data_IF_816032583617
#
_entry.id   IF_816032583617
#
_cell.length_a   1.000
_cell.length_b   1.000
_cell.length_c   1.000
_cell.angle_alpha   90.00
_cell.angle_beta   90.00
_cell.angle_gamma   90.00
#
_symmetry.space_group_name_H-M   'P 1'
#
loop_
_entity.id
_entity.type
_entity.pdbx_description
1 polymer ?
#
# COMPACT_ATOMS: atom_id res chain seq x y z
N UNK A 1 59.14 26.35 -26.54
CA UNK A 1 58.67 26.17 -25.78
C UNK A 1 57.05 26.33 -25.90
N UNK A 2 56.40 26.80 -26.58
CA UNK A 2 54.88 26.71 -26.83
C UNK A 2 54.30 25.95 -27.01
N UNK A 3 54.39 24.84 -27.73
CA UNK A 3 53.82 23.68 -28.14
C UNK A 3 53.37 22.23 -26.78
N UNK A 4 54.75 22.48 -25.82
CA UNK A 4 54.55 21.24 -24.98
C UNK A 4 53.69 21.35 -23.55
N UNK A 5 53.31 22.89 -23.46
CA UNK A 5 51.88 23.86 -22.90
C UNK A 5 50.91 23.59 -23.16
N UNK A 6 50.89 23.80 -24.71
CA UNK A 6 49.69 23.22 -25.34
C UNK A 6 49.29 22.06 -24.98
N UNK A 7 50.25 21.04 -25.61
CA UNK A 7 49.76 19.50 -24.62
C UNK A 7 49.58 19.01 -23.50
N UNK A 8 50.12 19.60 -22.66
CA UNK A 8 49.76 19.13 -21.35
C UNK A 8 48.41 19.97 -21.13
N UNK A 9 48.27 21.46 -20.94
CA UNK A 9 46.92 21.81 -21.26
C UNK A 9 45.79 20.57 -21.46
N UNK A 10 45.66 20.55 -23.18
CA UNK A 10 44.62 19.36 -23.62
C UNK A 10 44.73 18.50 -23.09
N UNK A 11 45.84 17.60 -22.24
CA UNK A 11 45.58 16.25 -21.49
C UNK A 11 45.14 16.79 -20.23
N UNK A 12 44.86 17.52 -19.79
CA UNK A 12 44.54 17.81 -18.24
C UNK A 12 42.79 18.02 -18.68
N UNK A 13 42.64 18.92 -20.36
CA UNK A 13 40.95 19.39 -20.02
C UNK A 13 40.23 17.48 -20.46
N UNK A 14 41.30 16.73 -21.24
CA UNK A 14 40.40 15.21 -21.41
C UNK A 14 40.15 14.63 -20.03
N UNK A 15 41.34 14.77 -18.94
CA UNK A 15 41.10 14.32 -18.01
C UNK A 15 40.07 14.59 -17.31
N UNK A 16 39.52 16.05 -16.81
CA UNK A 16 38.54 16.43 -16.31
C UNK A 16 36.83 15.92 -17.14
N UNK A 17 37.16 16.41 -18.30
CA UNK A 17 35.93 15.76 -19.26
C UNK A 17 35.66 14.39 -18.88
N UNK A 18 36.65 13.37 -18.60
CA UNK A 18 36.20 12.03 -18.31
C UNK A 18 36.21 12.02 -17.24
N UNK A 19 36.57 12.54 -16.12
CA UNK A 19 35.88 12.36 -14.68
C UNK A 19 35.11 12.76 -14.82
N UNK A 20 34.28 14.45 -15.04
CA UNK A 20 33.14 14.42 -15.02
C UNK A 20 31.96 13.38 -15.77
N UNK A 21 32.29 12.80 -17.08
CA UNK A 21 31.24 11.88 -17.44
C UNK A 21 31.18 10.26 -16.71
N UNK A 22 32.24 10.20 -16.13
CA UNK A 22 32.23 9.35 -15.28
C UNK A 22 31.43 9.34 -13.85
N UNK A 23 31.70 10.40 -12.89
CA UNK A 23 30.48 11.21 -12.36
C UNK A 23 29.19 11.16 -12.61
N UNK A 24 28.84 11.65 -13.92
CA UNK A 24 27.41 11.73 -14.11
C UNK A 24 26.99 10.44 -14.87
N UNK A 25 27.64 9.42 -14.85
CA UNK A 25 26.99 7.90 -15.16
C UNK A 25 27.11 7.17 -13.89
N UNK A 26 27.53 7.73 -12.61
CA UNK A 26 27.67 6.98 -11.46
C UNK A 26 26.21 7.57 -10.59
N UNK A 27 26.21 8.64 -10.80
CA UNK A 27 24.76 9.72 -10.37
C UNK A 27 23.84 9.14 -10.93
N UNK A 28 23.91 8.62 -12.33
CA UNK A 28 22.54 8.17 -13.13
C UNK A 28 22.66 6.81 -12.44
N UNK A 29 23.50 6.01 -12.14
CA UNK A 29 23.34 4.83 -11.46
C UNK A 29 22.78 4.87 -10.41
N UNK A 30 22.90 5.78 -9.49
CA UNK A 30 22.42 5.65 -8.13
C UNK A 30 20.46 6.10 -8.27
N UNK A 31 20.65 7.43 -8.85
CA UNK A 31 19.38 7.30 -9.13
C UNK A 31 18.44 6.08 -9.57
N UNK A 32 18.66 4.84 -10.83
CA UNK A 32 18.07 3.72 -11.21
C UNK A 32 17.99 3.01 -9.71
N UNK A 33 18.87 2.68 -8.88
CA UNK A 33 19.33 1.65 -7.96
C UNK A 33 18.32 2.30 -6.57
N UNK A 34 17.77 3.76 -6.58
CA UNK A 34 16.58 4.32 -5.71
C UNK A 34 15.23 4.14 -6.47
N UNK A 35 14.93 4.06 -7.50
CA UNK A 35 14.21 3.66 -8.00
C UNK A 35 13.45 2.21 -7.87
N UNK A 36 14.57 1.48 -7.80
CA UNK A 36 14.53 -0.14 -7.78
C UNK A 36 14.26 -0.15 -6.66
N UNK A 37 14.80 0.50 -5.65
CA UNK A 37 14.90 0.28 -4.20
C UNK A 37 13.11 0.79 -3.58
N UNK A 38 12.60 1.63 -3.75
CA UNK A 38 11.12 2.06 -4.02
C UNK A 38 10.70 1.27 -4.57
N UNK A 39 10.84 0.35 -5.80
CA UNK A 39 9.85 -0.14 -6.08
C UNK A 39 9.55 -1.49 -5.25
N UNK A 40 10.65 -1.73 -4.80
CA UNK A 40 10.77 -3.11 -3.89
C UNK A 40 9.73 -3.15 -2.45
N UNK A 41 9.95 -1.92 -2.28
CA UNK A 41 9.30 -1.33 -0.46
C UNK A 41 8.02 -0.96 -0.90
N UNK A 42 7.86 -0.48 -1.86
CA UNK A 42 6.27 -0.72 -2.75
C UNK A 42 5.78 -2.21 -2.69
N UNK A 43 6.07 -3.26 -3.43
CA UNK A 43 5.58 -4.74 -3.33
C UNK A 43 5.40 -4.78 -2.26
N UNK A 44 6.40 -5.21 -1.61
CA UNK A 44 6.33 -5.77 -0.16
C UNK A 44 5.18 -4.71 0.67
N UNK A 45 5.07 -3.57 0.82
CA UNK A 45 3.92 -3.06 1.44
C UNK A 45 2.54 -3.40 1.00
N UNK A 46 2.25 -3.69 -0.38
CA UNK A 46 0.90 -3.90 -0.95
C UNK A 46 0.94 -5.56 -0.63
N UNK A 47 1.61 -6.86 -0.18
CA UNK A 47 1.61 -7.92 0.09
C UNK A 47 0.94 -8.03 1.26
N UNK A 48 1.71 -6.87 2.01
CA UNK A 48 1.63 -6.71 3.92
C UNK A 48 0.01 -6.23 4.01
N UNK A 49 -0.18 -5.46 2.97
CA UNK A 49 -2.35 -4.47 3.29
C UNK A 49 -3.00 -5.94 2.80
N UNK A 50 -2.75 -6.71 1.83
CA UNK A 50 -3.45 -7.71 1.14
C UNK A 50 -3.85 -8.91 2.22
N UNK A 51 -2.03 -9.23 2.86
CA UNK A 51 -2.46 -10.01 3.90
C UNK A 51 -3.30 -9.69 5.11
N UNK A 52 -2.94 -8.10 6.10
CA UNK A 52 -3.97 -7.46 6.34
C UNK A 52 -5.75 -8.09 6.12
N UNK A 53 -5.95 -7.61 4.64
CA UNK A 53 -7.15 -7.46 3.85
C UNK A 53 -7.77 -9.00 4.19
N UNK A 54 -7.27 -9.98 4.18
CA UNK A 54 -7.29 -11.35 4.16
C UNK A 54 -7.82 -11.51 5.54
N UNK A 55 -6.74 -11.36 6.55
CA UNK A 55 -7.16 -11.40 7.45
C UNK A 55 -7.99 -10.85 8.59
N UNK A 56 -8.67 -9.76 7.81
CA UNK A 56 -9.67 -9.52 8.25
C UNK A 56 -10.95 -9.67 7.70
N UNK A 57 -10.67 -10.09 6.81
CA UNK A 57 -12.26 -10.68 5.74
C UNK A 57 -12.41 -11.95 6.61
N UNK A 58 -11.37 -13.03 6.85
CA UNK A 58 -11.56 -14.36 7.62
C UNK A 58 -12.10 -14.05 9.05
N UNK A 59 -11.46 -12.65 9.97
CA UNK A 59 -12.46 -12.37 11.23
C UNK A 59 -13.58 -12.12 11.08
N UNK A 60 -14.12 -11.29 10.01
CA UNK A 60 -15.90 -10.73 9.75
C UNK A 60 -16.68 -12.07 9.15
N UNK A 61 -15.61 -13.32 8.49
CA UNK A 61 -16.26 -14.79 8.52
C UNK A 61 -16.42 -15.26 9.55
N UNK A 62 -15.93 -15.53 10.55
CA UNK A 62 -15.35 -15.99 11.90
C UNK A 62 -16.22 -15.18 12.89
N UNK A 63 -16.79 -14.20 12.51
CA UNK A 63 -17.90 -13.54 13.71
C UNK A 63 -19.28 -14.37 13.65
N UNK A 64 -19.83 -14.76 14.75
CA UNK A 64 -20.77 -15.98 15.13
C UNK A 64 -22.01 -15.60 14.68
N UNK A 65 -22.12 -13.55 14.38
CA UNK A 65 -23.37 -12.82 13.84
C UNK A 65 -23.39 -12.91 12.47
N UNK A 66 -22.69 -13.69 11.69
CA UNK A 66 -22.84 -14.01 10.31
C UNK A 66 -23.75 -15.07 9.87
N UNK A 67 -23.57 -16.07 10.71
CA UNK A 67 -24.85 -17.35 10.83
C UNK A 67 -25.80 -17.07 11.97
N UNK A 68 -26.10 -16.82 12.58
CA UNK A 68 -26.85 -16.71 13.58
C UNK A 68 -27.99 -15.31 13.96
N UNK A 69 -28.67 -15.17 12.82
CA UNK A 69 -28.62 -13.61 12.71
C UNK A 69 -30.08 -13.41 11.31
N UNK A 70 -30.86 -14.12 11.67
CA UNK A 70 -31.70 -13.51 10.15
C UNK A 70 -32.24 -12.46 10.54
N UNK A 71 -32.63 -11.77 9.38
CA UNK A 71 -33.54 -10.18 9.72
C UNK A 71 -34.79 -10.38 9.94
N UNK A 72 -35.34 -11.74 9.77
CA UNK A 72 -37.04 -11.92 10.33
C UNK A 72 -36.83 -11.90 12.18
N UNK A 73 -35.72 -12.89 12.77
CA UNK A 73 -35.65 -13.11 14.20
C UNK A 73 -35.22 -11.59 14.40
N UNK A 74 -34.46 -10.72 14.11
CA UNK A 74 -33.90 -9.56 14.52
C UNK A 74 -35.02 -8.29 14.73
N UNK A 75 -35.69 -8.44 13.79
CA UNK A 75 -37.35 -7.53 13.64
C UNK A 75 -38.54 -8.07 14.92
N UNK A 76 -38.71 -9.57 14.62
CA UNK A 76 -39.51 -10.03 15.74
C UNK A 76 -39.17 -9.78 17.51
N UNK A 77 -38.21 -9.59 18.11
CA UNK A 77 -37.33 -8.96 19.37
C UNK A 77 -37.42 -7.52 18.89
N UNK A 78 -37.06 -6.96 17.90
CA UNK A 78 -37.25 -5.13 17.92
C UNK A 78 -38.86 -4.43 18.20
N UNK A 79 -39.44 -5.64 17.48
CA UNK A 79 -41.19 -5.64 17.51
C UNK A 79 -41.80 -5.61 19.01
N UNK A 80 -41.29 -6.59 19.64
CA UNK A 80 -41.78 -7.13 20.54
C UNK A 80 -41.17 -6.56 22.00
N UNK A 81 -40.15 -5.53 21.50
CA UNK A 81 -39.01 -4.94 22.72
C UNK A 81 -39.96 -4.42 23.75
N UNK A 82 -41.13 -4.18 24.39
CA UNK A 82 -41.86 -4.03 25.50
C UNK A 82 -42.53 -4.99 26.50
N UNK A 83 -42.33 -6.31 25.57
CA UNK A 83 -42.81 -7.09 26.50
C UNK A 83 -42.00 -8.99 26.33
N UNK A 84 -40.36 -8.45 25.63
CA UNK A 84 -39.20 -9.26 25.97
C UNK A 84 -39.26 -9.36 27.43
N UNK A 85 -38.94 -10.74 27.68
CA UNK A 85 -38.31 -11.10 29.10
C UNK A 85 -36.50 -10.47 29.36
N UNK A 86 -36.16 -10.43 30.34
CA UNK A 86 -34.59 -9.82 30.65
C UNK A 86 -34.07 -10.72 29.78
N UNK A 87 -33.92 -12.25 29.88
CA UNK A 87 -32.94 -12.90 28.88
C UNK A 87 -33.12 -12.33 27.30
N UNK A 88 -34.36 -12.00 26.88
CA UNK A 88 -34.52 -11.19 25.66
C UNK A 88 -34.08 -10.32 25.06
N UNK A 89 -34.14 -9.38 26.16
CA UNK A 89 -33.25 -8.07 25.99
C UNK A 89 -31.98 -8.51 25.92
N UNK A 90 -31.17 -8.98 27.02
CA UNK A 90 -29.52 -9.35 27.22
C UNK A 90 -29.38 -10.03 25.99
N UNK A 91 -30.23 -10.91 25.53
CA UNK A 91 -30.08 -11.40 23.90
C UNK A 91 -29.81 -10.26 23.14
N UNK A 92 -30.68 -9.86 22.90
CA UNK A 92 -31.25 -8.54 22.19
C UNK A 92 -29.76 -7.51 21.89
N UNK A 93 -29.45 -7.03 23.17
CA UNK A 93 -28.41 -6.46 23.58
C UNK A 93 -26.98 -6.83 22.72
N UNK A 94 -26.75 -8.31 23.37
CA UNK A 94 -25.97 -9.05 22.44
C UNK A 94 -25.31 -8.75 20.76
N UNK A 95 -26.64 -9.13 20.32
CA UNK A 95 -26.71 -8.87 19.18
C UNK A 95 -26.33 -7.53 18.32
N UNK A 96 -26.86 -6.37 19.01
CA UNK A 96 -26.85 -5.48 18.61
C UNK A 96 -25.52 -4.64 18.51
N UNK A 97 -24.98 -5.51 19.44
CA UNK A 97 -23.06 -5.24 19.92
C UNK A 97 -22.58 -6.02 18.69
N UNK A 98 -22.63 -6.63 18.56
CA UNK A 98 -22.14 -7.78 17.59
C UNK A 98 -22.25 -7.23 16.03
N UNK A 99 -23.85 -6.78 15.30
CA UNK A 99 -24.06 -6.10 14.54
C UNK A 99 -23.00 -4.82 14.32
N UNK A 100 -22.69 -4.01 15.59
CA UNK A 100 -21.98 -2.85 15.23
C UNK A 100 -20.61 -3.16 14.94
N UNK A 101 -20.12 -3.89 16.16
CA UNK A 101 -18.64 -4.82 15.74
C UNK A 101 -18.49 -5.45 13.81
N UNK A 102 -19.63 -6.06 13.55
CA UNK A 102 -19.72 -6.42 12.29
C UNK A 102 -19.29 -5.07 10.75
N UNK A 103 -20.15 -4.44 11.33
CA UNK A 103 -20.13 -2.78 10.51
C UNK A 103 -18.98 -1.78 10.65
N UNK A 104 -18.64 -1.75 12.00
CA UNK A 104 -16.47 -1.68 12.04
C UNK A 104 -16.19 -2.20 11.52
N UNK A 105 -16.10 -3.51 11.09
CA UNK A 105 -14.72 -4.37 10.62
C UNK A 105 -15.25 -3.89 9.08
N UNK A 106 -15.85 -4.06 8.82
CA UNK A 106 -16.46 -3.49 7.08
C UNK A 106 -15.89 -2.25 6.85
N UNK A 107 -15.96 -1.76 7.39
CA UNK A 107 -15.62 0.10 7.50
C UNK A 107 -14.19 -0.17 7.53
N UNK A 108 -13.19 -0.73 8.16
CA UNK A 108 -11.99 -1.00 8.51
C UNK A 108 -11.42 -1.72 6.92
N UNK A 109 -12.37 -2.83 6.21
CA UNK A 109 -11.77 -3.15 5.10
C UNK A 109 -12.00 -2.43 4.27
N UNK A 110 -12.95 -1.35 3.82
CA UNK A 110 -13.08 -0.98 3.11
C UNK A 110 -11.99 0.57 3.14
N UNK A 111 -11.24 0.98 4.36
CA UNK A 111 -10.25 1.49 4.62
C UNK A 111 -8.81 1.13 4.18
N UNK A 112 -8.80 -0.59 4.16
CA UNK A 112 -7.85 -0.98 3.26
C UNK A 112 -7.80 -0.79 2.02
N UNK A 113 -9.15 -1.45 1.36
CA UNK A 113 -9.46 -1.73 0.11
C UNK A 113 -8.67 0.13 -0.63
N UNK A 114 -9.18 0.98 -0.07
CA UNK A 114 -8.66 2.32 -0.64
C UNK A 114 -7.08 2.39 -0.63
N UNK A 115 -6.46 2.12 0.65
CA UNK A 115 -5.01 2.43 0.75
C UNK A 115 -4.41 1.33 0.06
N UNK A 116 -4.71 -0.03 -0.51
CA UNK A 116 -4.44 -0.72 -1.30
C UNK A 116 -4.53 0.24 -3.00
N UNK A 117 -5.63 0.14 -3.21
CA UNK A 117 -5.93 1.42 -4.50
C UNK A 117 -5.17 2.45 -4.35
N UNK A 118 -4.69 2.97 -3.52
CA UNK A 118 -3.84 4.26 -3.68
C UNK A 118 -2.27 3.72 -3.75
N UNK A 119 -2.06 2.74 -3.26
CA UNK A 119 -0.57 1.95 -3.69
C UNK A 119 -0.30 1.37 -4.83
N UNK A 120 -1.36 0.87 -5.57
CA UNK A 120 -1.58 0.74 -7.12
C UNK A 120 -1.11 1.65 -7.79
N UNK A 121 -1.69 3.06 -7.61
CA UNK A 121 -1.91 3.88 -8.30
C UNK A 121 -0.36 4.36 -8.28
N UNK A 122 0.18 5.18 -7.33
CA UNK A 122 2.05 4.91 -6.28
C UNK A 122 2.72 3.85 -7.54
N UNK A 123 2.66 2.34 -7.32
CA UNK A 123 3.59 1.68 -8.07
C UNK A 123 3.33 1.85 -9.50
N UNK A 124 2.28 2.17 -10.64
CA UNK A 124 2.08 2.71 -11.60
C UNK A 124 3.23 3.79 -12.03
N UNK A 125 2.82 5.04 -11.33
CA UNK A 125 3.72 6.08 -11.39
C UNK A 125 5.65 5.59 -11.42
N UNK A 126 5.68 4.94 -10.07
CA UNK A 126 7.18 4.37 -9.75
C UNK A 126 7.49 3.68 -11.03
N UNK A 127 6.63 2.48 -11.40
CA UNK A 127 7.23 2.06 -13.13
C UNK A 127 7.51 2.64 -14.14
N UNK A 128 6.44 3.68 -14.06
CA UNK A 128 6.76 4.64 -15.74
C UNK A 128 8.19 5.40 -15.40
N UNK A 129 8.01 6.12 -13.95
CA UNK A 129 9.51 6.99 -13.74
C UNK A 129 10.91 5.96 -13.91
N UNK A 130 10.68 4.70 -13.39
CA UNK A 130 11.48 4.04 -13.46
C UNK A 130 12.56 3.11 -15.26
N UNK A 131 10.84 3.24 -15.63
CA UNK A 131 11.09 2.99 -17.26
C UNK A 131 11.71 4.21 -17.65
N UNK A 132 11.34 5.57 -17.96
CA UNK A 132 12.22 6.40 -18.26
C UNK A 132 13.18 6.78 -18.09
N UNK A 133 13.80 6.45 -17.00
CA UNK A 133 14.89 6.20 -16.25
C UNK A 133 15.92 5.61 -16.72
N UNK A 134 15.65 3.97 -17.45
CA UNK A 134 16.59 2.86 -17.75
C UNK A 134 16.31 3.02 -19.19
N UNK A 135 15.29 4.04 -20.20
CA UNK A 135 15.12 4.28 -21.56
C UNK A 135 16.25 5.56 -21.88
N UNK A 136 16.23 6.49 -20.57
CA UNK A 136 17.35 7.30 -21.17
C UNK A 136 18.80 7.01 -20.80
N UNK A 137 19.18 5.60 -20.85
CA UNK A 137 20.10 4.72 -20.72
C UNK A 137 20.53 3.81 -21.95
N UNK A 138 19.96 3.23 -22.86
CA UNK A 138 19.95 3.05 -23.66
C UNK A 138 20.51 3.18 -25.08
#
# INVERSE_FOLDING_TARGET
MNCFKKLKEKIILIKIEKEKASEEKFLKECEIKEAEIRMEILEKRKDDLFKQREELIHSILGEASFNALTEERYLELIDNYHILTEDNKANLYGILRRAYNLSSMVGDLKCLDKSINELEEEEDKQVEILKRKKQIHT
#
